data_IF_267158561276
#
_entry.id   IF_267158561276
#
_cell.length_a   1.000
_cell.length_b   1.000
_cell.length_c   1.000
_cell.angle_alpha   90.00
_cell.angle_beta   90.00
_cell.angle_gamma   90.00
#
_symmetry.space_group_name_H-M   'P 1'
#
loop_
_entity.id
_entity.type
_entity.pdbx_description
1 polymer ?
#
# COMPACT_ATOMS: atom_id res chain seq x y z
N UNK A 1 -10.37 -21.03 -3.97
CA UNK A 1 -10.89 -20.79 -2.70
C UNK A 1 -11.89 -20.32 -2.65
N UNK A 2 -12.51 -20.64 -1.50
CA UNK A 2 -14.43 -19.22 -1.65
C UNK A 2 -13.62 -18.08 -1.30
N UNK A 3 -14.50 -16.77 -1.52
CA UNK A 3 -14.17 -15.50 -1.34
C UNK A 3 -14.10 -15.11 0.25
N UNK A 4 -15.01 -15.88 0.88
CA UNK A 4 -14.47 -15.40 2.39
C UNK A 4 -12.91 -15.68 3.02
N UNK A 5 -12.55 -17.37 2.42
CA UNK A 5 -11.25 -17.55 2.79
C UNK A 5 -10.30 -16.40 2.52
N UNK A 6 -10.42 -15.86 1.06
CA UNK A 6 -9.74 -15.20 0.62
C UNK A 6 -9.30 -14.04 1.13
N UNK A 7 -10.43 -13.61 1.33
CA UNK A 7 -10.59 -12.28 2.37
C UNK A 7 -9.88 -12.25 3.74
N UNK A 8 -10.16 -13.20 4.48
CA UNK A 8 -9.78 -13.50 6.25
C UNK A 8 -8.16 -13.97 5.90
N UNK A 9 -7.94 -14.29 4.83
CA UNK A 9 -6.32 -14.67 4.11
C UNK A 9 -5.83 -13.22 4.13
N UNK A 10 -6.34 -12.46 3.49
CA UNK A 10 -5.84 -11.49 3.09
C UNK A 10 -5.51 -10.42 4.41
N UNK A 11 -6.67 -10.33 5.24
CA UNK A 11 -6.63 -9.41 7.20
C UNK A 11 -5.57 -10.03 7.68
N UNK A 12 -5.84 -11.51 7.79
CA UNK A 12 -4.31 -12.20 8.82
C UNK A 12 -3.34 -11.81 8.04
N UNK A 13 -2.69 -12.12 6.62
CA UNK A 13 -1.02 -11.41 6.16
C UNK A 13 -1.33 -10.45 6.25
N UNK A 14 -2.35 -8.67 5.94
CA UNK A 14 -2.10 -8.03 6.95
C UNK A 14 -1.93 -7.41 8.23
N UNK A 15 -2.12 -7.93 9.25
CA UNK A 15 -1.92 -8.21 10.34
C UNK A 15 -0.52 -9.06 10.88
N UNK A 16 -0.27 -9.87 9.81
CA UNK A 16 1.14 -10.50 10.06
C UNK A 16 2.14 -9.66 9.96
N UNK A 17 1.95 -8.59 8.69
CA UNK A 17 3.30 -7.38 8.02
C UNK A 17 3.55 -6.59 9.35
N UNK A 18 2.52 -6.22 10.52
CA UNK A 18 2.46 -5.20 11.61
C UNK A 18 2.94 -6.10 12.76
N UNK A 19 2.90 -7.44 13.07
CA UNK A 19 3.65 -7.98 14.17
C UNK A 19 4.93 -8.81 13.70
N UNK A 20 5.46 -8.37 12.73
CA UNK A 20 6.99 -8.20 12.33
C UNK A 20 7.08 -9.94 11.23
N UNK A 21 5.93 -10.39 10.98
CA UNK A 21 5.41 -12.00 10.74
C UNK A 21 5.45 -11.83 9.07
N UNK A 22 6.66 -11.54 8.15
CA UNK A 22 7.11 -11.04 6.91
C UNK A 22 6.78 -12.11 6.39
N UNK A 23 7.74 -13.43 6.54
CA UNK A 23 7.64 -14.33 5.59
C UNK A 23 6.14 -15.06 5.59
N UNK A 24 5.45 -15.30 6.55
CA UNK A 24 4.01 -15.83 6.44
C UNK A 24 2.86 -14.78 6.16
N UNK A 25 3.23 -13.59 5.92
CA UNK A 25 2.68 -12.59 5.25
C UNK A 25 2.58 -12.57 3.49
N UNK A 26 3.70 -12.89 3.68
CA UNK A 26 4.18 -13.40 1.59
C UNK A 26 4.30 -14.60 1.52
N UNK A 27 3.67 -15.78 2.01
CA UNK A 27 3.28 -17.02 1.76
C UNK A 27 1.83 -16.90 1.69
N UNK A 28 1.01 -15.99 2.46
CA UNK A 28 -0.30 -15.93 2.48
C UNK A 28 -1.16 -14.82 0.97
N UNK A 29 0.45 -14.26 0.82
CA UNK A 29 -0.16 -13.38 -0.48
C UNK A 29 0.38 -14.11 -1.58
N UNK A 30 1.04 -14.94 -1.54
CA UNK A 30 1.81 -16.42 -2.90
C UNK A 30 0.36 -16.99 -2.95
N UNK A 31 -0.28 -17.18 -1.90
CA UNK A 31 -1.32 -18.31 -2.08
C UNK A 31 -2.56 -17.54 -2.66
N UNK A 32 -2.67 -16.37 -2.33
CA UNK A 32 -3.97 -15.34 -2.75
C UNK A 32 -3.47 -15.03 -4.26
N UNK A 33 -2.62 -15.06 -4.88
CA UNK A 33 -1.99 -14.22 -5.98
C UNK A 33 -2.53 -14.81 -7.40
N UNK A 34 -2.74 -15.82 -7.32
CA UNK A 34 -3.63 -16.61 -8.50
C UNK A 34 -4.69 -16.75 -8.30
N UNK A 35 -5.47 -15.82 -7.55
CA UNK A 35 -7.55 -15.69 -7.52
C UNK A 35 -7.47 -14.99 -7.87
N UNK A 36 -8.97 -14.74 -8.51
CA UNK A 36 -9.30 -13.71 -9.45
C UNK A 36 -9.69 -12.19 -8.39
N UNK A 37 -9.50 -11.07 -8.60
CA UNK A 37 -9.73 -10.08 -7.55
C UNK A 37 -8.71 -9.56 -6.67
N UNK A 38 -7.67 -10.32 -6.34
CA UNK A 38 -7.03 -10.55 -5.45
C UNK A 38 -5.22 -9.23 -5.31
N UNK A 39 -5.28 -9.06 -6.50
CA UNK A 39 -3.88 -8.18 -6.98
C UNK A 39 -3.64 -6.96 -6.41
N UNK A 40 -4.57 -6.25 -6.14
CA UNK A 40 -4.96 -5.18 -5.15
C UNK A 40 -4.49 -5.20 -3.44
N UNK A 41 -4.75 -6.35 -3.01
CA UNK A 41 -5.18 -6.75 -1.68
C UNK A 41 -3.37 -7.45 -1.75
N UNK A 42 -2.85 -8.12 -2.57
CA UNK A 42 -1.67 -8.35 -2.41
C UNK A 42 -1.03 -7.91 -2.24
N UNK A 43 -0.79 -6.50 -3.57
CA UNK A 43 0.11 -5.67 -3.77
C UNK A 43 -0.02 -4.45 -2.45
N UNK A 44 -0.90 -4.46 -1.62
CA UNK A 44 -1.37 -3.64 -0.21
C UNK A 44 -0.73 -4.93 0.41
N UNK A 45 -0.61 -6.10 1.19
CA UNK A 45 0.10 -6.44 1.61
C UNK A 45 1.69 -6.31 1.58
N UNK A 46 2.45 -6.73 -0.01
CA UNK A 46 3.86 -6.76 0.05
C UNK A 46 4.24 -5.19 0.16
N UNK A 47 3.74 -4.06 -0.43
CA UNK A 47 3.83 -2.84 0.24
C UNK A 47 4.10 -2.39 1.39
N UNK A 48 3.11 -2.79 2.66
CA UNK A 48 2.80 -2.92 3.64
C UNK A 48 4.05 -3.76 4.63
N UNK A 49 4.19 -4.79 3.70
CA UNK A 49 5.41 -5.48 4.34
C UNK A 49 6.91 -4.79 4.21
N UNK A 50 6.63 -4.61 3.28
CA UNK A 50 7.89 -3.68 2.96
C UNK A 50 8.34 -2.05 3.64
N UNK A 51 7.07 -1.65 3.96
CA UNK A 51 7.24 -0.11 4.70
C UNK A 51 7.24 -0.65 5.88
N UNK A 52 7.07 -1.66 6.59
CA UNK A 52 7.51 -1.92 8.14
C UNK A 52 8.41 -2.23 8.38
N UNK A 53 9.34 -2.93 7.53
CA UNK A 53 10.58 -3.09 7.69
C UNK A 53 11.50 -1.68 7.20
N UNK A 54 10.92 -0.96 6.85
CA UNK A 54 11.53 0.64 6.81
C UNK A 54 12.15 0.86 5.08
N UNK A 55 11.66 0.05 4.12
CA UNK A 55 12.18 -0.28 2.65
C UNK A 55 11.32 0.36 2.26
N UNK A 56 10.88 1.82 2.45
CA UNK A 56 10.30 2.71 1.67
C UNK A 56 9.79 3.30 0.44
N UNK A 57 11.51 3.29 -0.47
CA UNK A 57 11.83 3.50 -1.80
C UNK A 57 11.21 2.09 -2.33
N UNK A 58 11.74 0.99 -2.19
CA UNK A 58 11.24 -0.20 -2.65
C UNK A 58 9.63 -0.32 -2.62
N UNK A 59 9.12 0.26 -1.69
CA UNK A 59 7.94 0.21 -1.30
C UNK A 59 7.13 1.00 -2.68
N UNK A 60 7.70 1.85 -2.58
CA UNK A 60 7.10 3.26 -3.26
C UNK A 60 7.69 2.55 -5.23
N UNK A 61 8.19 1.90 -5.68
CA UNK A 61 8.75 1.44 -6.97
C UNK A 61 7.85 0.69 -6.76
N UNK A 62 7.62 -0.52 -6.52
CA UNK A 62 6.52 -1.46 -6.50
C UNK A 62 5.01 -1.09 -6.61
N UNK A 63 4.81 -0.23 -5.72
CA UNK A 63 3.30 0.69 -5.75
C UNK A 63 3.01 1.50 -7.30
N UNK A 64 4.06 2.01 -7.56
CA UNK A 64 4.02 3.24 -8.49
C UNK A 64 3.45 2.76 -9.62
N UNK A 65 4.01 1.21 -10.64
CA UNK A 65 3.17 0.81 -11.52
C UNK A 65 1.73 0.47 -11.41
N UNK A 66 1.68 0.22 -10.08
CA UNK A 66 0.13 -0.55 -9.74
C UNK A 66 -1.19 0.36 -9.71
N UNK A 67 -0.69 1.86 -9.10
CA UNK A 67 -1.57 2.85 -8.83
C UNK A 67 -2.68 3.77 -10.29
N UNK A 68 -2.72 3.18 -11.20
CA UNK A 68 -3.18 3.33 -12.37
C UNK A 68 -4.39 1.95 -12.45
N UNK A 69 -4.09 1.14 -12.20
CA UNK A 69 -4.91 0.18 -12.34
C UNK A 69 -5.72 -0.31 -10.65
N UNK A 70 -4.92 -0.05 -9.84
CA UNK A 70 -5.57 0.18 -8.48
C UNK A 70 -5.73 1.44 -7.71
N UNK A 71 -6.51 2.79 -8.25
CA UNK A 71 -6.47 3.81 -7.47
C UNK A 71 -6.53 4.12 -6.15
N UNK A 72 -6.81 3.22 -5.58
CA UNK A 72 -6.84 2.98 -3.73
C UNK A 72 -5.48 2.84 -2.89
N UNK A 73 -4.59 2.17 -3.65
CA UNK A 73 -3.35 2.29 -3.33
C UNK A 73 -2.22 3.53 -3.54
N UNK A 74 -2.90 4.30 -4.51
CA UNK A 74 -2.29 5.88 -4.35
C UNK A 74 -2.20 6.43 -3.74
N UNK A 75 -2.63 6.48 -2.46
CA UNK A 75 -2.65 6.86 -0.88
C UNK A 75 -1.59 6.64 -0.14
N UNK A 76 -1.30 5.15 -0.23
CA UNK A 76 -0.39 4.10 0.19
C UNK A 76 1.42 4.69 -0.78
N UNK A 77 1.19 4.90 -2.03
CA UNK A 77 2.36 4.93 -2.75
C UNK A 77 2.82 6.41 -2.44
N UNK A 78 1.87 7.40 -1.91
CA UNK A 78 2.04 8.48 -1.26
C UNK A 78 2.64 8.82 0.22
N UNK A 79 2.63 7.91 1.61
CA UNK A 79 2.80 7.44 2.03
C UNK A 79 4.44 6.76 2.00
N UNK A 80 4.52 5.72 1.49
CA UNK A 80 5.65 5.30 0.82
C UNK A 80 6.88 6.52 0.55
N UNK A 81 6.57 6.97 -0.37
CA UNK A 81 7.41 8.35 -1.45
C UNK A 81 7.73 8.90 -0.26
N UNK A 82 6.88 9.56 1.08
CA UNK A 82 7.21 10.45 1.88
C UNK A 82 8.12 10.31 2.86
N UNK A 83 7.82 8.63 3.43
CA UNK A 83 8.85 8.65 4.36
C UNK A 83 10.12 7.95 3.63
N UNK A 84 10.19 7.85 2.47
CA UNK A 84 11.60 7.42 1.68
C UNK A 84 11.93 8.97 1.45
N UNK A 85 11.81 9.84 1.85
CA UNK A 85 12.15 11.37 1.51
C UNK A 85 12.34 11.54 0.06
N UNK A 86 11.25 10.94 -0.51
CA UNK A 86 11.10 11.69 -2.07
C UNK A 86 10.11 12.83 -2.20
N UNK A 87 10.00 13.68 -1.62
CA UNK A 87 9.13 14.45 -1.59
C UNK A 87 8.54 15.38 -2.95
N UNK A 88 8.92 15.42 -4.10
CA UNK A 88 8.09 15.57 -5.30
C UNK A 88 7.60 14.56 -5.85
N UNK A 89 7.56 13.05 -5.34
CA UNK A 89 7.14 11.64 -5.93
C UNK A 89 5.35 11.86 -5.20
N UNK A 90 5.92 12.18 -3.44
CA UNK A 90 4.89 12.22 -2.76
C UNK A 90 3.98 13.41 -2.97
N UNK A 91 4.52 14.37 -3.38
CA UNK A 91 3.82 15.84 -3.60
C UNK A 91 2.49 15.42 -5.06
N UNK A 92 2.77 14.72 -6.05
CA UNK A 92 2.66 14.25 -6.86
C UNK A 92 1.33 13.19 -6.61
N UNK A 93 1.67 12.18 -5.70
CA UNK A 93 0.57 11.08 -5.54
C UNK A 93 -0.30 12.02 -4.63
N UNK A 94 -0.27 12.83 -3.57
CA UNK A 94 -1.34 13.26 -3.16
C UNK A 94 -2.17 14.54 -3.91
N UNK A 95 -1.05 14.73 -5.16
CA UNK A 95 -2.68 15.65 -5.97
C UNK A 95 -3.21 14.66 -6.42
N UNK A 96 -2.84 13.66 -6.78
CA UNK A 96 -3.76 12.44 -7.41
C UNK A 96 -4.47 11.76 -6.36
N UNK A 97 -4.41 11.55 -5.38
CA UNK A 97 -5.03 11.21 -4.44
C UNK A 97 -6.26 12.28 -3.24
N UNK A 98 -6.29 13.32 -4.16
CA UNK A 98 -7.16 14.56 -4.15
C UNK A 98 -7.69 14.89 -5.09
N UNK A 99 -7.94 14.05 -5.86
CA UNK A 99 -9.19 13.94 -7.04
C UNK A 99 -9.44 12.37 -6.68
N UNK A 100 -8.88 10.98 -6.10
CA UNK A 100 -9.50 10.15 -5.92
C UNK A 100 -11.36 9.96 -5.05
N UNK A 101 -11.20 8.77 -4.54
CA UNK A 101 -12.25 8.50 -3.65
C UNK A 101 -12.10 9.17 -2.08
N UNK A 102 -13.14 9.23 -1.45
CA UNK A 102 -13.23 10.23 -0.39
C UNK A 102 -12.00 9.97 0.91
N UNK A 103 -11.79 8.60 1.14
CA UNK A 103 -10.91 8.29 2.15
C UNK A 103 -9.38 8.69 1.21
N UNK A 104 -9.08 8.60 0.34
CA UNK A 104 -8.00 9.22 -0.44
C UNK A 104 -7.85 10.57 -0.28
N UNK A 105 -8.66 11.14 -0.74
CA UNK A 105 -8.93 13.00 -0.22
C UNK A 105 -8.17 12.93 1.46
N UNK A 106 -9.22 12.26 2.28
CA UNK A 106 -8.92 12.81 3.30
C UNK A 106 -7.34 12.14 3.97
N UNK A 107 -6.59 11.36 3.13
CA UNK A 107 -5.71 11.00 3.46
C UNK A 107 -4.55 12.26 3.20
N UNK A 108 -5.24 12.26 1.63
CA UNK A 108 -4.21 13.85 1.22
C UNK A 108 -4.08 14.83 1.61
N UNK A 109 -5.42 15.68 2.48
CA UNK A 109 -5.36 16.66 3.44
C UNK A 109 -4.62 16.43 4.75
N UNK A 110 -4.73 15.12 5.50
CA UNK A 110 -4.16 14.59 6.41
C UNK A 110 -2.33 14.59 6.29
N UNK A 111 -2.00 14.12 4.95
CA UNK A 111 -0.78 13.70 5.25
C UNK A 111 0.14 15.28 4.32
N UNK A 112 -0.54 15.90 3.56
CA UNK A 112 0.04 17.09 2.82
C UNK A 112 0.72 18.11 3.93
N UNK A 113 0.08 18.05 5.11
CA UNK A 113 0.73 18.28 6.40
C UNK A 113 2.12 18.29 6.80
N UNK A 114 1.94 16.99 6.96
CA UNK A 114 3.38 16.36 7.49
C UNK A 114 4.46 15.95 6.33
N UNK A 115 4.36 16.43 4.94
CA UNK A 115 5.67 16.72 4.69
C UNK A 115 6.15 17.88 3.98
N UNK A 116 5.31 18.68 4.75
CA UNK A 116 5.68 20.19 4.23
C UNK A 116 6.59 20.60 6.15
N UNK A 117 6.38 19.56 7.18
CA UNK A 117 7.09 19.68 7.95
C UNK A 117 8.55 18.60 8.01
N UNK A 118 8.96 18.11 7.22
CA UNK A 118 10.01 17.08 6.99
C UNK A 118 10.83 18.25 6.63
#
# INVERSE_FOLDING_TARGET
>A
MEKDMRLLLAETALMATGMHRHEEAEIIASCIESQEDTKEAVAMIRSMSLMNRGRYEDAHRFLEPLCTDYPDLVSLAALAAGKAGLTSRAESWLEMASKGSAENQAFAMSFSKDIRNL
#
